data_IF_349579683458
#
_entry.id   IF_349579683458
#
_cell.length_a   1.000
_cell.length_b   1.000
_cell.length_c   1.000
_cell.angle_alpha   90.00
_cell.angle_beta   90.00
_cell.angle_gamma   90.00
#
_symmetry.space_group_name_H-M   'P 1'
#
loop_
_entity.id
_entity.type
_entity.pdbx_description
1 polymer ?
#
# COMPACT_ATOMS: atom_id res chain seq x y z
N UNK A 1 -20.06 -68.55 27.23
CA UNK A 1 -18.91 -68.15 28.68
C UNK A 1 -19.00 -66.62 28.12
N UNK A 2 -18.49 -65.53 28.72
CA UNK A 2 -17.78 -64.30 28.60
C UNK A 2 -16.85 -64.35 28.30
N UNK A 3 -15.75 -64.06 27.29
CA UNK A 3 -14.45 -63.67 26.77
C UNK A 3 -14.15 -62.30 27.58
N UNK A 4 -13.01 -63.32 28.49
CA UNK A 4 -12.41 -62.41 29.31
C UNK A 4 -11.89 -61.21 28.65
N UNK A 5 -12.04 -60.20 28.95
CA UNK A 5 -11.19 -58.56 28.33
C UNK A 5 -10.47 -58.11 29.41
N UNK A 6 -9.20 -57.83 29.35
CA UNK A 6 -8.51 -57.12 29.95
C UNK A 6 -7.38 -58.12 30.44
N UNK A 7 -6.71 -59.33 29.06
CA UNK A 7 -6.15 -60.39 29.79
C UNK A 7 -4.38 -59.53 30.16
N UNK A 8 -3.95 -58.67 29.87
CA UNK A 8 -2.63 -57.70 30.12
C UNK A 8 -2.74 -57.27 31.25
N UNK A 9 -1.96 -57.69 31.87
CA UNK A 9 -1.42 -56.04 33.29
C UNK A 9 -0.08 -55.19 32.94
N UNK A 10 0.17 -54.09 34.02
CA UNK A 10 0.82 -53.54 33.82
C UNK A 10 2.25 -54.49 34.26
N UNK A 11 2.08 -55.25 35.02
CA UNK A 11 3.09 -56.14 35.22
C UNK A 11 2.96 -57.43 34.21
N UNK A 12 2.27 -57.90 33.45
CA UNK A 12 2.26 -58.99 32.64
C UNK A 12 3.13 -58.36 31.01
N UNK A 13 3.10 -56.91 30.40
CA UNK A 13 3.30 -56.19 29.96
C UNK A 13 4.78 -56.38 29.45
N UNK A 14 5.75 -56.19 30.40
CA UNK A 14 7.27 -56.46 30.54
C UNK A 14 7.79 -58.25 29.78
N UNK A 15 6.98 -58.89 30.39
CA UNK A 15 6.90 -60.30 30.14
C UNK A 15 6.67 -60.33 29.11
N UNK A 16 5.71 -60.69 28.54
CA UNK A 16 5.34 -60.69 27.20
C UNK A 16 6.06 -60.39 26.27
N UNK A 17 6.12 -58.96 26.15
CA UNK A 17 7.35 -58.52 25.39
C UNK A 17 8.62 -58.98 25.05
N UNK A 18 8.77 -59.64 26.19
CA UNK A 18 10.12 -61.07 25.42
C UNK A 18 10.40 -61.79 24.71
N UNK A 19 8.58 -62.20 24.41
CA UNK A 19 8.25 -63.41 23.51
C UNK A 19 7.40 -62.78 22.52
N UNK A 20 8.12 -63.67 21.00
CA UNK A 20 7.55 -63.19 19.82
C UNK A 20 6.17 -63.35 19.57
N UNK A 21 5.35 -63.00 18.74
CA UNK A 21 3.75 -63.22 18.59
C UNK A 21 3.00 -61.99 18.57
N UNK A 22 1.76 -62.82 19.36
CA UNK A 22 0.47 -61.89 19.26
C UNK A 22 0.25 -61.95 20.61
N UNK A 23 0.42 -61.14 21.54
CA UNK A 23 -0.22 -61.24 22.84
C UNK A 23 -1.83 -60.54 22.96
N UNK A 24 -2.31 -61.54 23.10
CA UNK A 24 -3.97 -60.74 23.34
C UNK A 24 -4.38 -59.82 24.53
N UNK A 25 -4.84 -58.77 24.67
CA UNK A 25 -5.21 -57.99 25.74
C UNK A 25 -6.86 -58.37 25.68
N UNK A 26 -7.64 -58.25 24.92
CA UNK A 26 -9.16 -58.71 24.84
C UNK A 26 -9.39 -57.86 23.53
N UNK A 27 -10.94 -57.70 23.35
CA UNK A 27 -11.63 -56.95 22.35
C UNK A 27 -10.56 -56.44 21.37
N UNK A 28 -10.03 -57.32 20.46
CA UNK A 28 -9.41 -57.19 19.34
C UNK A 28 -7.77 -56.48 19.63
N UNK A 29 -7.71 -56.21 20.78
CA UNK A 29 -6.40 -55.54 21.24
C UNK A 29 -5.34 -56.38 21.86
N UNK A 30 -4.37 -56.55 20.53
CA UNK A 30 -3.03 -57.08 21.28
C UNK A 30 -1.61 -56.28 21.32
N UNK A 31 -0.80 -57.07 21.99
CA UNK A 31 0.61 -56.79 21.85
C UNK A 31 1.30 -57.44 20.94
N UNK A 32 1.77 -57.03 19.52
CA UNK A 32 2.54 -57.31 18.30
C UNK A 32 4.31 -57.12 19.28
N UNK A 33 4.81 -58.49 19.02
CA UNK A 33 6.44 -58.32 19.65
C UNK A 33 7.01 -59.26 18.45
N UNK A 34 7.51 -58.47 17.88
CA UNK A 34 8.81 -58.65 16.63
C UNK A 34 10.38 -58.46 16.83
N UNK A 35 11.12 -59.08 16.08
CA UNK A 35 12.57 -58.61 15.92
C UNK A 35 13.22 -57.26 15.88
N UNK A 36 12.07 -56.51 15.22
CA UNK A 36 12.24 -55.20 15.58
C UNK A 36 11.43 -54.10 16.62
N UNK A 37 10.96 -54.95 17.56
CA UNK A 37 10.05 -54.48 18.81
C UNK A 37 8.83 -55.01 19.25
N UNK A 38 8.08 -54.19 20.02
CA UNK A 38 6.96 -54.28 20.72
C UNK A 38 5.83 -53.36 20.13
N UNK A 39 4.98 -53.52 19.50
CA UNK A 39 3.42 -52.46 19.35
C UNK A 39 2.61 -53.01 19.78
N UNK A 40 1.41 -52.31 19.61
CA UNK A 40 0.50 -52.22 20.06
C UNK A 40 -0.73 -52.34 18.85
N UNK A 41 -1.37 -53.12 18.41
CA UNK A 41 -2.15 -53.30 17.28
C UNK A 41 -3.60 -53.91 17.77
N UNK A 42 -4.56 -53.06 17.07
CA UNK A 42 -6.16 -53.46 17.25
C UNK A 42 -6.51 -54.67 15.64
N UNK A 43 -6.86 -55.78 15.86
CA UNK A 43 -7.25 -56.74 15.07
C UNK A 43 -9.02 -56.51 14.88
N UNK A 44 -9.59 -55.72 13.92
CA UNK A 44 -10.76 -55.95 13.61
C UNK A 44 -11.30 -56.42 12.66
N UNK A 45 -12.61 -56.46 12.10
CA UNK A 45 -13.53 -56.65 11.14
C UNK A 45 -14.47 -55.61 10.99
N UNK A 46 -14.71 -55.66 9.60
CA UNK A 46 -15.41 -54.69 8.85
C UNK A 46 -16.01 -54.75 7.61
N UNK A 47 -17.28 -54.98 6.94
CA UNK A 47 -17.77 -55.50 5.64
C UNK A 47 -16.91 -56.77 5.70
N UNK A 48 -16.50 -57.53 6.81
CA UNK A 48 -16.52 -59.10 6.43
C UNK A 48 -14.87 -59.44 6.21
N UNK A 49 -14.24 -58.21 6.08
CA UNK A 49 -12.74 -58.60 6.21
C UNK A 49 -12.48 -57.79 7.40
N UNK A 50 -11.16 -58.76 8.04
CA UNK A 50 -10.13 -58.62 8.95
C UNK A 50 -9.37 -57.73 8.34
N UNK A 51 -8.96 -56.63 9.65
CA UNK A 51 -7.98 -55.95 9.36
C UNK A 51 -6.90 -55.36 10.35
N UNK A 52 -6.10 -55.04 10.83
CA UNK A 52 -4.93 -55.12 11.85
C UNK A 52 -4.81 -53.26 11.58
N UNK A 53 -4.70 -52.95 12.63
CA UNK A 53 -4.79 -51.72 12.78
C UNK A 53 -3.84 -50.97 13.87
N UNK A 54 -2.37 -50.76 13.60
CA UNK A 54 -0.86 -50.44 14.35
C UNK A 54 -1.82 -49.08 15.37
N UNK A 55 -1.56 -49.09 16.36
CA UNK A 55 -2.04 -48.11 17.83
C UNK A 55 -0.29 -47.72 17.99
N UNK A 56 0.63 -48.14 18.54
CA UNK A 56 1.83 -46.78 18.49
C UNK A 56 2.83 -48.52 18.96
N UNK A 57 4.31 -48.19 18.80
CA UNK A 57 5.25 -48.66 19.62
C UNK A 57 4.87 -48.87 21.18
N UNK A 58 5.30 -50.24 22.03
CA UNK A 58 4.87 -49.70 23.37
C UNK A 58 6.08 -49.34 24.31
N UNK A 59 7.07 -48.93 23.86
CA UNK A 59 7.65 -48.18 24.25
C UNK A 59 7.16 -46.79 24.55
N UNK A 60 6.20 -46.19 23.83
CA UNK A 60 5.72 -44.46 23.84
C UNK A 60 4.44 -44.51 24.20
N UNK A 61 3.89 -46.01 24.01
CA UNK A 61 2.62 -45.92 24.61
C UNK A 61 2.37 -47.15 25.51
N UNK A 62 1.94 -46.84 26.47
CA UNK A 62 1.52 -48.04 28.10
C UNK A 62 0.33 -48.58 27.79
N UNK A 63 -0.24 -49.66 28.12
CA UNK A 63 -1.13 -50.56 28.22
C UNK A 63 -2.46 -50.04 28.39
N UNK A 64 -2.95 -48.55 29.08
CA UNK A 64 -3.69 -47.86 29.14
C UNK A 64 -4.22 -47.22 28.02
N UNK A 65 -2.96 -46.53 27.33
CA UNK A 65 -2.77 -45.80 25.54
C UNK A 65 -3.87 -46.59 25.09
N UNK A 66 -2.90 -47.39 25.20
CA UNK A 66 -3.15 -48.54 23.67
C UNK A 66 -5.08 -48.89 24.07
N UNK A 67 -5.50 -49.46 25.19
CA UNK A 67 -7.15 -49.45 25.40
C UNK A 67 -7.86 -47.91 24.86
N UNK A 68 -7.35 -47.18 25.64
CA UNK A 68 -7.92 -45.96 25.09
C UNK A 68 -8.13 -46.14 23.21
N UNK A 69 -6.76 -45.69 22.81
CA UNK A 69 -6.86 -45.75 21.25
C UNK A 69 -7.61 -47.15 20.43
N UNK A 70 -7.88 -48.27 21.31
CA UNK A 70 -8.36 -48.98 20.77
C UNK A 70 -9.77 -48.97 20.82
N UNK A 71 -10.29 -48.06 22.04
CA UNK A 71 -11.38 -48.35 22.29
C UNK A 71 -12.46 -47.11 21.33
N UNK A 72 -10.94 -45.94 20.70
CA UNK A 72 -11.49 -45.18 20.49
C UNK A 72 -11.44 -45.70 18.31
N UNK A 73 -10.88 -46.16 17.84
CA UNK A 73 -11.06 -46.68 16.96
C UNK A 73 -12.36 -47.61 16.66
N UNK A 74 -12.60 -48.48 17.87
CA UNK A 74 -14.01 -49.15 17.42
C UNK A 74 -15.01 -48.53 17.90
N UNK A 75 -15.55 -47.39 18.46
CA UNK A 75 -16.23 -46.73 18.04
C UNK A 75 -16.40 -46.07 16.68
N UNK A 76 -15.42 -45.74 16.09
CA UNK A 76 -15.51 -45.87 14.80
C UNK A 76 -16.04 -47.11 13.77
N UNK A 77 -15.19 -48.06 13.87
CA UNK A 77 -16.26 -49.35 13.72
C UNK A 77 -17.34 -49.28 13.50
N UNK A 78 -18.50 -49.32 15.11
CA UNK A 78 -19.24 -49.26 15.35
C UNK A 78 -20.05 -48.29 14.51
N UNK A 79 -20.02 -47.04 14.37
CA UNK A 79 -20.31 -46.11 13.42
C UNK A 79 -20.22 -46.20 11.88
N UNK A 80 -19.79 -47.78 11.53
CA UNK A 80 -19.79 -48.01 10.31
C UNK A 80 -18.19 -47.67 9.42
N UNK A 81 -17.59 -46.79 9.95
CA UNK A 81 -16.38 -45.86 9.54
C UNK A 81 -15.01 -46.91 9.91
N UNK A 82 -14.39 -47.30 8.69
CA UNK A 82 -12.78 -47.89 9.04
C UNK A 82 -11.94 -46.89 9.57
N UNK A 83 -11.48 -47.00 10.52
CA UNK A 83 -10.71 -46.01 11.49
C UNK A 83 -8.89 -46.04 10.73
N UNK A 84 -8.91 -47.47 10.16
CA UNK A 84 -7.58 -46.56 8.74
C UNK A 84 -8.08 -46.01 7.81
N UNK A 85 -8.68 -46.02 7.70
CA UNK A 85 -9.24 -45.45 5.94
C UNK A 85 -9.58 -43.89 6.64
N UNK A 86 -9.98 -43.85 7.60
CA UNK A 86 -10.68 -42.23 8.39
C UNK A 86 -8.98 -41.32 8.48
N UNK A 87 -8.18 -42.44 9.28
CA UNK A 87 -6.86 -42.02 9.51
C UNK A 87 -5.97 -41.43 8.39
N UNK A 88 -6.29 -42.10 6.85
CA UNK A 88 -5.59 -41.76 5.63
C UNK A 88 -6.09 -40.83 5.44
N UNK A 89 -7.62 -40.74 5.58
CA UNK A 89 -7.78 -39.21 4.66
C UNK A 89 -8.04 -38.05 5.41
N UNK A 90 -7.92 -37.83 6.79
CA UNK A 90 -7.23 -37.25 7.71
C UNK A 90 -5.92 -36.55 7.95
N UNK A 91 -5.04 -37.50 7.25
CA UNK A 91 -3.76 -37.33 6.83
C UNK A 91 -3.45 -36.93 5.56
N UNK A 92 -4.31 -37.34 4.57
CA UNK A 92 -4.32 -36.37 2.86
C UNK A 92 -4.87 -35.48 3.19
N UNK A 93 -6.01 -34.86 3.72
CA UNK A 93 -6.76 -33.39 4.33
C UNK A 93 -5.48 -32.76 4.62
N UNK A 94 -4.75 -32.84 5.58
CA UNK A 94 -3.89 -32.32 6.15
C UNK A 94 -2.54 -32.10 5.37
N UNK A 95 -2.32 -32.82 4.63
CA UNK A 95 -1.24 -32.67 3.32
C UNK A 95 -1.63 -31.90 2.03
N UNK A 96 -3.04 -31.95 2.14
CA UNK A 96 -3.40 -30.61 1.10
C UNK A 96 -3.74 -29.63 1.67
N UNK A 97 -4.20 -29.36 2.54
CA UNK A 97 -3.52 -28.05 3.35
C UNK A 97 -2.40 -27.08 3.52
N UNK A 98 -1.85 -28.29 3.84
CA UNK A 98 -0.28 -27.73 3.55
C UNK A 98 0.49 -27.83 2.54
N UNK A 99 0.19 -28.50 1.55
CA UNK A 99 0.44 -28.26 0.10
C UNK A 99 -0.51 -27.03 -0.47
N UNK A 100 -1.48 -26.47 -0.05
CA UNK A 100 -2.15 -24.52 0.13
C UNK A 100 -1.66 -24.15 0.47
N UNK A 101 -0.86 -24.10 1.42
CA UNK A 101 -0.26 -23.15 1.97
C UNK A 101 0.53 -21.93 1.71
N UNK A 102 0.71 -21.15 1.48
CA UNK A 102 1.26 -19.74 1.02
C UNK A 102 1.41 -19.19 2.02
N UNK A 103 2.59 -18.51 2.10
CA UNK A 103 3.18 -17.24 2.90
C UNK A 103 2.45 -16.00 2.45
N UNK A 104 2.64 -14.75 3.35
CA UNK A 104 2.28 -13.77 3.45
C UNK A 104 3.09 -13.13 2.32
N UNK A 105 4.15 -13.30 2.36
CA UNK A 105 5.40 -12.63 1.52
C UNK A 105 5.29 -13.35 -0.11
N UNK A 106 4.82 -14.55 -0.44
CA UNK A 106 4.49 -15.22 -1.43
C UNK A 106 3.26 -15.11 -1.86
N UNK A 107 2.42 -14.70 -1.69
CA UNK A 107 0.78 -14.00 -1.65
C UNK A 107 0.93 -12.38 -2.39
N UNK A 108 2.08 -11.63 -1.30
CA UNK A 108 2.05 -10.23 -2.07
C UNK A 108 3.00 -10.43 -2.87
N UNK A 109 3.85 -11.13 -3.19
CA UNK A 109 4.75 -10.97 -4.76
C UNK A 109 3.97 -11.62 -6.03
N UNK A 110 2.86 -12.48 -5.67
CA UNK A 110 1.67 -12.90 -6.84
C UNK A 110 0.47 -12.02 -7.10
N UNK A 111 0.02 -11.73 -5.78
CA UNK A 111 -1.13 -10.43 -5.98
C UNK A 111 0.14 -9.08 -6.82
N UNK A 112 1.19 -8.83 -6.37
CA UNK A 112 1.77 -7.42 -7.44
C UNK A 112 2.48 -7.68 -8.53
N UNK A 113 2.22 -9.41 -8.91
CA UNK A 113 2.87 -9.48 -10.39
C UNK A 113 1.41 -9.75 -11.18
N UNK A 114 0.65 -10.41 -10.40
CA UNK A 114 -0.90 -9.95 -11.42
C UNK A 114 -1.32 -9.12 -11.42
N UNK A 115 -1.32 -7.66 -11.13
CA UNK A 115 -1.93 -6.53 -10.71
C UNK A 115 -1.14 -5.46 -11.86
N UNK A 116 0.01 -5.68 -11.66
CA UNK A 116 1.14 -4.88 -12.03
C UNK A 116 0.83 -4.12 -13.72
N UNK A 117 -0.02 -4.60 -14.53
CA UNK A 117 -0.03 -4.40 -15.88
C UNK A 117 -1.43 -3.49 -16.02
N UNK A 118 -1.81 -3.35 -14.96
CA UNK A 118 -3.11 -2.48 -14.48
C UNK A 118 -2.63 -1.03 -13.99
N UNK A 119 -1.80 -0.90 -13.09
CA UNK A 119 -1.13 0.27 -12.67
C UNK A 119 -0.60 0.74 -13.82
N UNK A 120 -0.71 2.65 -13.74
CA UNK A 120 -0.75 3.99 -14.35
C UNK A 120 1.17 3.84 -14.38
N UNK A 121 1.46 3.40 -13.20
CA UNK A 121 3.53 3.61 -13.48
C UNK A 121 3.58 2.33 -12.60
N UNK A 122 3.65 1.38 -13.59
CA UNK A 122 3.78 -0.39 -12.90
C UNK A 122 5.15 -0.57 -12.08
N UNK A 123 6.32 -0.21 -12.91
CA UNK A 123 7.18 -0.24 -12.06
C UNK A 123 7.49 0.80 -10.68
N UNK A 124 7.32 1.97 -10.79
CA UNK A 124 6.98 2.46 -9.66
C UNK A 124 5.90 2.02 -8.54
N UNK A 125 4.81 1.63 -8.97
CA UNK A 125 3.82 1.43 -8.34
C UNK A 125 4.21 0.22 -7.61
N UNK A 126 4.79 -1.08 -8.36
CA UNK A 126 5.14 -2.14 -7.85
C UNK A 126 6.51 -1.93 -6.78
N UNK A 127 7.53 -1.17 -7.21
CA UNK A 127 8.21 -0.74 -5.81
C UNK A 127 7.98 -0.18 -4.75
N UNK A 128 7.05 0.62 -4.48
CA UNK A 128 5.99 1.24 -3.65
C UNK A 128 5.36 0.21 -2.21
N UNK A 129 4.54 -0.53 -3.41
CA UNK A 129 3.97 -1.56 -2.53
C UNK A 129 5.29 -2.86 -2.05
N UNK A 130 6.42 -3.21 -3.10
CA UNK A 130 7.25 -3.87 -2.12
C UNK A 130 8.04 -3.84 -0.69
N UNK A 131 8.51 -2.55 -1.24
CA UNK A 131 9.10 -1.41 -0.48
C UNK A 131 8.52 -1.48 1.23
N UNK A 132 7.05 -0.96 0.97
CA UNK A 132 6.04 -0.58 2.28
C UNK A 132 6.04 -2.01 2.75
N UNK A 133 5.86 -3.10 2.00
CA UNK A 133 5.28 -4.45 2.88
C UNK A 133 6.62 -5.28 3.44
N UNK A 134 7.35 -4.82 2.76
CA UNK A 134 9.03 -5.72 3.43
C UNK A 134 9.67 -4.72 4.70
N UNK A 135 8.83 -3.03 4.59
CA UNK A 135 9.77 -2.27 5.94
C UNK A 135 8.60 -3.10 7.03
N UNK A 136 6.84 -2.67 7.21
CA UNK A 136 6.33 -2.79 8.16
C UNK A 136 5.29 -4.10 8.34
N UNK A 137 4.97 -5.05 7.22
CA UNK A 137 4.31 -5.99 7.54
C UNK A 137 5.04 -7.54 7.31
N UNK A 138 6.14 -7.51 6.26
CA UNK A 138 7.12 -8.38 6.38
C UNK A 138 7.93 -9.40 7.79
N UNK A 139 8.31 -8.37 8.50
CA UNK A 139 8.45 -8.75 8.97
C UNK A 139 8.33 -9.57 10.67
N UNK A 140 7.17 -8.86 10.59
CA UNK A 140 5.86 -9.96 11.40
C UNK A 140 4.92 -10.71 11.17
N UNK A 141 4.52 -10.63 9.65
CA UNK A 141 3.53 -12.14 9.44
C UNK A 141 4.05 -12.50 7.31
N UNK A 142 5.16 -12.33 7.35
CA UNK A 142 5.87 -12.48 5.65
C UNK A 142 6.38 -13.95 5.60
N UNK A 143 6.53 -14.31 6.72
CA UNK A 143 6.92 -15.82 6.48
C UNK A 143 5.70 -16.69 7.44
N UNK A 144 4.13 -16.26 7.64
CA UNK A 144 3.52 -16.60 8.02
C UNK A 144 2.53 -17.28 7.25
N UNK A 145 1.63 -18.07 6.78
CA UNK A 145 0.81 -18.51 5.81
C UNK A 145 -0.35 -17.84 6.27
N UNK A 146 -0.98 -17.11 5.01
CA UNK A 146 -1.79 -16.24 4.76
C UNK A 146 -3.17 -16.77 5.60
N UNK A 147 -3.59 -18.24 5.49
CA UNK A 147 -4.29 -18.88 6.85
C UNK A 147 -4.34 -18.42 8.44
N UNK A 148 -3.06 -18.77 8.52
CA UNK A 148 -3.03 -18.26 10.20
C UNK A 148 -3.04 -16.38 10.48
N UNK A 149 -3.05 -15.32 9.49
CA UNK A 149 -2.95 -14.24 9.79
C UNK A 149 -4.20 -14.06 10.48
N UNK A 150 -4.55 -13.80 11.84
CA UNK A 150 -5.88 -12.97 12.41
C UNK A 150 -5.75 -11.37 12.89
N UNK A 151 -6.68 -10.65 13.27
CA UNK A 151 -6.73 -9.49 13.75
C UNK A 151 -5.56 -8.94 14.66
N UNK A 152 -5.12 -10.05 15.82
CA UNK A 152 -3.93 -9.75 15.95
C UNK A 152 -2.46 -9.55 15.37
N UNK A 153 -2.48 -10.36 15.00
CA UNK A 153 -1.10 -9.81 13.88
C UNK A 153 -1.18 -8.85 12.77
N UNK A 154 -2.42 -8.72 12.29
CA UNK A 154 -2.65 -7.25 11.76
C UNK A 154 -2.47 -5.74 13.15
N UNK A 155 -2.92 -5.80 14.00
CA UNK A 155 -3.03 -5.01 14.55
C UNK A 155 -1.45 -4.74 15.19
N UNK A 156 -0.63 -5.83 15.22
CA UNK A 156 0.69 -5.52 15.56
C UNK A 156 1.59 -5.32 14.47
N UNK A 157 1.62 -5.18 13.17
CA UNK A 157 1.92 -4.62 12.27
C UNK A 157 1.21 -3.09 12.11
N UNK A 158 -0.19 -2.63 12.59
CA UNK A 158 -0.49 -1.38 12.55
C UNK A 158 -0.21 -0.21 13.57
N UNK A 159 -0.45 -0.98 14.42
CA UNK A 159 -0.54 -0.52 16.05
C UNK A 159 0.73 0.92 15.99
N UNK A 160 1.78 0.15 16.35
CA UNK A 160 3.37 1.15 16.31
C UNK A 160 3.74 2.13 15.17
N UNK A 161 2.30 2.21 14.29
CA UNK A 161 2.57 3.18 13.11
C UNK A 161 1.04 3.95 13.06
N UNK A 162 0.43 4.06 13.74
CA UNK A 162 -0.94 3.99 13.41
C UNK A 162 -0.98 5.69 13.41
N UNK A 163 -0.35 5.70 15.14
CA UNK A 163 -0.42 7.67 15.31
C UNK A 163 0.87 8.23 15.03
N UNK A 164 1.72 7.56 14.84
CA UNK A 164 3.03 8.48 14.23
C UNK A 164 3.18 8.39 12.51
N UNK A 165 2.28 7.31 11.88
CA UNK A 165 2.19 8.19 10.63
C UNK A 165 1.15 7.12 10.20
N UNK A 166 -0.02 7.84 10.21
CA UNK A 166 -1.50 7.40 10.23
C UNK A 166 -1.85 6.85 8.56
N UNK A 167 -0.77 7.67 7.51
CA UNK A 167 -1.62 7.70 5.93
C UNK A 167 -0.70 6.51 5.51
N UNK A 168 0.55 6.77 6.18
CA UNK A 168 1.22 5.07 5.84
C UNK A 168 0.75 4.15 6.23
N UNK A 169 0.31 4.13 7.55
CA UNK A 169 -0.31 3.01 8.47
C UNK A 169 -1.56 2.84 7.37
N UNK A 170 -2.53 3.64 6.91
CA UNK A 170 -3.25 3.29 6.39
C UNK A 170 -3.55 2.40 5.31
N UNK A 171 -2.84 2.83 4.35
CA UNK A 171 -1.98 2.54 2.91
C UNK A 171 -1.81 1.05 3.34
N UNK A 172 -0.73 1.05 4.34
CA UNK A 172 -0.30 -0.48 4.94
C UNK A 172 -0.97 -1.58 4.66
N UNK A 173 -2.32 -0.98 5.80
CA UNK A 173 -3.88 -2.04 5.93
C UNK A 173 -4.30 -2.29 4.67
N UNK A 174 -4.59 -1.12 3.67
CA UNK A 174 -4.98 -1.32 2.93
C UNK A 174 -4.08 -2.41 1.53
N UNK A 175 -3.52 -2.29 2.20
CA UNK A 175 -2.52 -3.37 1.25
C UNK A 175 -2.56 -5.00 1.51
N UNK A 176 -2.63 -4.93 2.90
CA UNK A 176 -2.86 -6.43 3.45
C UNK A 176 -4.24 -6.96 3.11
N UNK A 177 -5.18 -5.81 3.30
CA UNK A 177 -6.55 -6.42 2.95
C UNK A 177 -6.76 -6.53 1.82
N UNK A 178 -6.16 -6.17 0.39
CA UNK A 178 -6.17 -6.51 -0.70
C UNK A 178 -5.71 -8.05 -1.03
N UNK A 179 -4.55 -8.48 -0.22
CA UNK A 179 -3.29 -9.89 -0.30
C UNK A 179 -4.30 -10.59 0.22
N UNK A 180 -4.68 -10.61 1.29
CA UNK A 180 -5.55 -11.57 2.09
C UNK A 180 -6.75 -11.82 1.15
N UNK A 181 -7.71 -11.14 0.70
CA UNK A 181 -8.75 -11.13 -0.07
C UNK A 181 -8.36 -11.75 -1.36
N UNK A 182 -7.14 -11.19 -2.23
CA UNK A 182 -6.84 -12.09 -3.43
C UNK A 182 -6.44 -13.40 -3.08
N UNK A 183 -5.88 -13.70 -1.59
CA UNK A 183 -5.26 -15.18 -1.41
C UNK A 183 -6.82 -15.72 -0.64
N UNK A 184 -7.64 -15.13 -0.11
CA UNK A 184 -8.97 -15.96 0.06
C UNK A 184 -9.71 -16.50 -1.74
N UNK A 185 -9.65 -15.20 -2.60
CA UNK A 185 -10.18 -15.73 -4.40
C UNK A 185 -9.69 -17.09 -4.33
N UNK A 186 -8.63 -17.18 -4.12
CA UNK A 186 -7.48 -18.15 -4.63
C UNK A 186 -7.58 -19.32 -3.73
N UNK A 187 -8.14 -19.63 -2.86
CA UNK A 187 -8.56 -20.97 -2.24
C UNK A 187 -7.27 -21.05 -1.04
N UNK A 188 -6.12 -19.68 -0.82
CA UNK A 188 -5.33 -20.11 0.07
C UNK A 188 -5.59 -19.49 2.06
N UNK A 189 -6.92 -19.12 1.75
CA UNK A 189 -7.57 -18.66 3.55
C UNK A 189 -8.84 -19.08 2.99
N UNK A 190 -9.45 -19.12 4.32
CA UNK A 190 -10.97 -18.99 4.26
C UNK A 190 -10.74 -18.24 5.77
N UNK A 191 -12.66 -17.80 5.77
CA UNK A 191 -13.05 -16.78 6.56
C UNK A 191 -13.03 -15.43 6.52
N UNK A 192 -13.13 -14.15 7.02
CA UNK A 192 -13.37 -12.87 7.07
C UNK A 192 -12.05 -12.44 7.30
N UNK A 193 -11.87 -11.28 6.44
CA UNK A 193 -10.64 -10.99 6.33
C UNK A 193 -10.31 -9.79 7.40
N UNK A 194 -9.03 -10.49 8.13
CA UNK A 194 -8.71 -9.55 9.34
C UNK A 194 -8.41 -7.90 9.31
N UNK A 195 -8.26 -7.59 7.91
CA UNK A 195 -7.70 -6.36 7.88
C UNK A 195 -8.33 -5.53 7.40
N UNK A 196 -10.04 -6.25 7.21
CA UNK A 196 -11.19 -5.19 6.82
C UNK A 196 -11.40 -4.12 7.74
N UNK A 197 -11.32 -2.58 7.06
CA UNK A 197 -11.79 -1.64 8.00
C UNK A 197 -13.21 -1.44 8.78
N UNK A 198 -14.02 -1.38 7.86
CA UNK A 198 -15.54 -1.02 8.19
C UNK A 198 -16.16 -2.57 8.77
N UNK A 199 -16.53 -1.83 9.88
CA UNK A 199 -17.35 -2.46 10.92
C UNK A 199 -16.35 -4.28 11.33
N UNK A 200 -15.04 -3.89 12.02
CA UNK A 200 -13.22 -4.81 12.34
C UNK A 200 -13.16 -3.51 12.95
N UNK A 201 -11.54 -3.31 12.00
CA UNK A 201 -10.55 -2.76 12.40
C UNK A 201 -11.19 -1.19 13.00
N UNK A 202 -11.86 -0.36 12.41
CA UNK A 202 -12.59 0.57 12.73
C UNK A 202 -13.26 0.76 14.07
N UNK A 203 -13.59 -0.22 14.94
CA UNK A 203 -13.46 -0.44 16.10
C UNK A 203 -12.98 -0.40 17.17
N UNK A 204 -11.51 -1.26 16.85
CA UNK A 204 -10.07 -1.74 17.01
C UNK A 204 -9.42 -0.01 17.45
N UNK A 205 -9.00 0.33 16.00
CA UNK A 205 -8.66 1.83 15.80
C UNK A 205 -9.29 2.94 15.54
N UNK A 206 -8.44 4.16 15.96
CA UNK A 206 -9.40 5.48 15.99
C UNK A 206 -9.49 5.63 14.60
N UNK A 207 -10.46 6.50 14.28
CA UNK A 207 -10.35 6.83 12.80
C UNK A 207 -9.37 8.04 12.60
N UNK A 208 -8.42 7.31 11.15
CA UNK A 208 -7.12 8.63 10.80
C UNK A 208 -7.46 10.06 11.03
N UNK A 209 -8.66 10.56 10.32
CA UNK A 209 -8.73 12.00 10.71
C UNK A 209 -8.91 12.82 12.24
N UNK A 210 -9.34 11.71 12.87
CA UNK A 210 -9.30 11.63 14.21
C UNK A 210 -7.66 11.78 15.36
N UNK A 211 -7.34 11.03 14.48
CA UNK A 211 -5.26 11.08 14.86
C UNK A 211 -4.74 12.15 14.43
N UNK A 212 -4.88 12.36 12.93
CA UNK A 212 -3.88 13.40 12.48
C UNK A 212 -4.79 14.88 12.02
N UNK A 213 -4.86 15.71 12.39
CA UNK A 213 -6.34 16.58 11.74
C UNK A 213 -5.41 16.95 10.35
N UNK A 214 -5.82 16.81 8.61
CA UNK A 214 -5.55 17.13 7.91
C UNK A 214 -4.52 18.86 8.11
N UNK A 215 -3.22 18.89 8.10
CA UNK A 215 -2.86 19.90 7.83
C UNK A 215 -2.45 20.32 6.47
N UNK A 216 -3.47 21.30 6.01
CA UNK A 216 -2.99 21.35 4.76
C UNK A 216 -1.26 22.32 4.32
N UNK A 217 -1.08 21.83 3.00
CA UNK A 217 0.21 21.62 2.63
C UNK A 217 0.40 24.14 3.10
N UNK A 218 1.94 23.84 4.36
CA UNK A 218 1.88 24.92 4.34
C UNK A 218 2.53 26.44 3.18
N UNK A 219 1.46 27.31 2.90
CA UNK A 219 1.59 28.59 1.75
C UNK A 219 1.95 29.30 2.24
N UNK A 220 2.77 29.95 1.61
CA UNK A 220 3.19 31.70 1.52
C UNK A 220 1.75 32.29 1.30
N UNK A 221 1.32 33.43 2.43
CA UNK A 221 0.19 34.53 2.37
C UNK A 221 0.67 35.27 1.19
N UNK A 222 0.09 35.45 0.23
CA UNK A 222 0.03 36.27 -1.13
C UNK A 222 0.09 37.89 -0.77
N UNK A 223 0.19 38.25 0.41
CA UNK A 223 0.97 39.37 0.54
C UNK A 223 2.06 39.21 0.48
N UNK A 224 3.10 38.39 0.92
CA UNK A 224 4.42 38.24 0.84
C UNK A 224 4.99 37.61 -0.67
N UNK A 225 4.09 37.77 -1.82
CA UNK A 225 4.49 37.13 -2.56
C UNK A 225 5.82 37.66 -3.71
N UNK A 226 5.36 38.46 -3.51
CA UNK A 226 6.07 39.79 -4.56
C UNK A 226 8.37 40.11 -3.73
N UNK A 227 7.82 40.29 -2.12
CA UNK A 227 9.30 39.96 -2.33
C UNK A 227 9.87 38.27 -1.64
N UNK A 228 9.34 37.59 -1.74
CA UNK A 228 9.49 36.05 -2.15
C UNK A 228 10.20 35.85 -3.89
N UNK A 229 9.84 36.36 -4.37
CA UNK A 229 9.71 36.51 -5.76
C UNK A 229 11.36 37.27 -6.06
N UNK A 230 11.76 38.25 -5.49
CA UNK A 230 12.40 38.83 -5.28
C UNK A 230 13.80 38.02 -4.79
N UNK A 231 13.37 37.41 -3.50
CA UNK A 231 14.39 36.59 -3.32
C UNK A 231 14.93 35.26 -4.17
N UNK A 232 13.87 34.69 -4.52
CA UNK A 232 14.29 33.60 -5.35
C UNK A 232 15.04 33.89 -6.66
N UNK A 233 14.56 35.05 -7.20
CA UNK A 233 15.38 35.54 -8.42
C UNK A 233 16.69 35.72 -8.49
N UNK A 234 17.25 36.21 -6.81
CA UNK A 234 18.80 36.25 -6.59
C UNK A 234 18.99 35.05 -6.90
N UNK A 235 18.21 33.66 -6.40
CA UNK A 235 19.19 32.65 -6.35
C UNK A 235 19.49 32.48 -7.50
N UNK A 236 20.69 31.37 -7.51
CA UNK A 236 21.34 31.00 -8.83
C UNK A 236 20.60 28.95 -9.50
N UNK A 237 21.42 29.25 -10.77
CA UNK A 237 20.80 27.88 -11.22
C UNK A 237 19.44 27.09 -11.79
N UNK A 238 19.25 26.34 -12.14
CA UNK A 238 18.29 26.12 -12.89
C UNK A 238 16.58 25.77 -11.99
N UNK A 239 17.16 25.13 -11.06
CA UNK A 239 16.05 25.49 -10.18
C UNK A 239 15.42 26.11 -9.40
N UNK A 240 15.83 27.74 -9.51
CA UNK A 240 15.31 28.83 -9.27
C UNK A 240 14.34 29.28 -10.38
N UNK A 241 14.83 29.34 -11.40
CA UNK A 241 14.31 29.54 -12.68
C UNK A 241 12.78 28.51 -13.17
N UNK A 242 13.23 27.52 -12.66
CA UNK A 242 12.06 26.44 -12.58
C UNK A 242 10.75 26.64 -11.74
N UNK A 243 11.29 27.01 -10.70
CA UNK A 243 10.19 27.24 -9.74
C UNK A 243 9.84 28.66 -9.95
N UNK A 244 10.37 30.11 -10.67
CA UNK A 244 9.99 30.80 -10.71
C UNK A 244 8.90 30.84 -12.10
N UNK A 245 9.19 29.37 -12.61
CA UNK A 245 7.77 29.06 -13.90
C UNK A 245 6.68 28.23 -12.95
N UNK A 246 7.35 27.78 -12.09
CA UNK A 246 6.35 26.61 -11.33
C UNK A 246 5.05 27.77 -10.67
N UNK A 247 5.78 28.95 -10.27
CA UNK A 247 4.75 29.90 -9.41
C UNK A 247 3.92 30.50 -10.48
N UNK A 248 4.92 31.11 -11.34
CA UNK A 248 4.05 32.17 -12.51
C UNK A 248 2.62 31.14 -13.34
N UNK A 249 3.04 30.04 -13.49
CA UNK A 249 2.12 29.52 -14.16
C UNK A 249 1.28 28.60 -13.10
N UNK A 250 1.12 28.57 -11.86
CA UNK A 250 0.53 27.66 -10.97
C UNK A 250 0.81 26.38 -10.82
N UNK A 251 1.46 25.62 -11.91
CA UNK A 251 1.67 24.35 -12.43
C UNK A 251 2.01 23.21 -11.20
N UNK A 252 2.16 22.19 -11.24
CA UNK A 252 2.25 21.03 -10.58
C UNK A 252 4.17 20.89 -10.87
N UNK A 253 4.53 20.78 -9.77
CA UNK A 253 6.12 20.61 -9.33
C UNK A 253 6.67 19.47 -10.73
N UNK A 254 5.79 18.37 -10.98
CA UNK A 254 6.35 17.55 -11.71
C UNK A 254 5.63 17.56 -13.53
N UNK A 255 4.66 18.35 -13.45
CA UNK A 255 4.57 19.28 -14.84
C UNK A 255 5.79 20.44 -15.04
N UNK A 256 6.26 21.37 -14.07
CA UNK A 256 6.81 22.32 -14.50
C UNK A 256 8.47 21.43 -14.79
N UNK A 257 8.93 20.48 -14.05
CA UNK A 257 10.13 19.66 -13.80
C UNK A 257 10.27 18.96 -15.17
N UNK A 258 8.97 18.45 -15.48
CA UNK A 258 9.24 17.70 -17.02
C UNK A 258 8.90 18.23 -18.01
N UNK A 259 8.39 19.80 -17.94
CA UNK A 259 8.37 20.01 -19.38
C UNK A 259 9.69 19.84 -20.62
N UNK A 260 9.27 19.70 -21.86
CA UNK A 260 10.27 19.97 -23.26
C UNK A 260 9.53 20.97 -23.57
N UNK A 261 11.23 21.25 -24.76
CA UNK A 261 10.87 22.26 -25.50
C UNK A 261 9.95 22.29 -26.42
N UNK A 262 9.12 20.59 -26.84
CA UNK A 262 8.42 20.27 -27.83
C UNK A 262 6.58 21.04 -27.82
N UNK A 263 6.60 21.19 -26.23
CA UNK A 263 5.23 21.92 -25.52
C UNK A 263 5.30 23.22 -25.18
N UNK A 264 6.16 23.68 -25.54
CA UNK A 264 6.30 25.42 -25.44
C UNK A 264 5.77 26.10 -26.96
N UNK A 265 4.82 26.84 -27.00
CA UNK A 265 4.74 27.64 -27.82
C UNK A 265 4.90 28.83 -27.50
N UNK A 266 6.22 29.78 -27.65
CA UNK A 266 6.76 31.14 -27.48
C UNK A 266 5.75 32.17 -27.95
N UNK A 267 5.93 31.60 -29.46
CA UNK A 267 4.58 32.89 -30.57
C UNK A 267 3.61 33.11 -29.80
N UNK A 268 2.89 32.22 -29.74
CA UNK A 268 1.46 31.62 -29.22
C UNK A 268 1.36 31.81 -27.34
N UNK A 269 2.54 31.89 -27.03
CA UNK A 269 2.73 31.73 -25.84
C UNK A 269 1.98 30.95 -24.81
N UNK A 270 1.82 29.59 -25.30
CA UNK A 270 1.16 28.30 -24.61
C UNK A 270 2.11 27.49 -24.52
N UNK A 271 2.11 26.99 -22.84
CA UNK A 271 2.64 25.66 -22.93
C UNK A 271 1.42 24.56 -22.28
N UNK A 272 1.55 23.81 -23.23
CA UNK A 272 1.02 21.91 -23.92
C UNK A 272 1.29 21.28 -22.96
N UNK A 273 0.83 21.02 -22.05
CA UNK A 273 1.10 19.65 -20.77
C UNK A 273 0.41 18.70 -21.46
N UNK A 274 0.99 17.45 -22.26
CA UNK A 274 0.34 16.35 -22.59
C UNK A 274 0.03 15.20 -21.91
N UNK A 275 -1.44 14.83 -22.02
CA UNK A 275 -2.39 13.74 -21.33
C UNK A 275 -1.54 12.99 -20.68
N UNK A 276 -0.15 12.62 -20.69
CA UNK A 276 0.40 11.58 -20.38
C UNK A 276 1.08 12.04 -18.91
N UNK A 277 1.32 13.45 -18.75
CA UNK A 277 2.07 13.90 -18.28
C UNK A 277 1.17 14.43 -16.71
N UNK A 278 -0.18 14.40 -17.23
CA UNK A 278 -1.44 15.21 -16.28
C UNK A 278 -2.20 14.05 -15.85
N UNK A 279 -2.54 13.91 -14.36
CA UNK A 279 -2.66 13.40 -12.94
C UNK A 279 -4.78 13.12 -13.90
N UNK A 280 -5.04 14.26 -14.78
CA UNK A 280 -6.56 13.90 -15.13
C UNK A 280 -6.35 12.70 -16.49
N UNK A 281 -5.01 13.00 -16.92
CA UNK A 281 -5.20 11.98 -18.51
C UNK A 281 -5.60 12.96 -19.42
N UNK A 282 -6.09 14.30 -19.24
CA UNK A 282 -6.27 15.28 -20.38
C UNK A 282 -5.11 16.43 -20.45
N UNK A 283 -5.37 16.99 -22.06
CA UNK A 283 -4.33 17.80 -22.43
C UNK A 283 -4.55 18.99 -21.73
N UNK A 284 -3.18 19.81 -21.05
CA UNK A 284 -3.53 21.46 -20.43
C UNK A 284 -3.00 22.01 -20.93
N UNK A 285 -3.68 23.02 -21.44
CA UNK A 285 -3.36 24.46 -22.15
C UNK A 285 -2.93 25.65 -21.14
N UNK A 286 -1.33 25.34 -20.64
CA UNK A 286 -1.08 27.12 -19.62
C UNK A 286 -1.29 27.77 -20.25
N UNK A 287 -1.56 29.13 -20.67
CA UNK A 287 -1.02 30.24 -21.32
C UNK A 287 -0.08 30.96 -20.05
N UNK A 288 1.00 31.78 -20.93
CA UNK A 288 2.25 32.20 -20.50
C UNK A 288 1.99 33.52 -20.47
N UNK A 289 2.29 34.19 -19.27
CA UNK A 289 2.57 35.88 -18.93
C UNK A 289 3.70 36.44 -19.39
N UNK A 290 3.83 37.31 -19.97
CA UNK A 290 5.29 38.04 -20.28
C UNK A 290 6.64 37.86 -19.41
N UNK A 291 6.03 37.28 -18.28
CA UNK A 291 7.48 37.42 -17.11
C UNK A 291 8.06 35.46 -16.83
N UNK A 292 6.50 35.01 -17.24
CA UNK A 292 6.82 33.18 -17.42
C UNK A 292 7.36 33.03 -18.73
N UNK A 293 7.54 34.08 -20.03
CA UNK A 293 7.97 34.15 -21.70
C UNK A 293 9.27 34.52 -21.17
N UNK A 294 9.78 35.23 -20.37
CA UNK A 294 11.60 35.55 -20.02
C UNK A 294 12.28 34.42 -19.39
N UNK A 295 11.66 33.87 -17.97
CA UNK A 295 12.10 32.58 -17.68
C UNK A 295 12.12 31.73 -18.51
N UNK A 296 11.34 30.80 -19.80
CA UNK A 296 11.55 30.46 -20.99
C UNK A 296 12.66 30.76 -21.71
N UNK A 297 12.84 31.80 -22.10
CA UNK A 297 14.00 32.83 -23.00
C UNK A 297 15.38 32.54 -22.50
N UNK A 298 15.24 32.86 -20.93
CA UNK A 298 16.69 32.42 -20.28
C UNK A 298 16.59 31.67 -20.24
N UNK A 299 16.32 30.26 -20.15
CA UNK A 299 16.32 29.08 -20.26
C UNK A 299 16.89 28.24 -21.67
N UNK A 300 16.26 28.82 -22.74
CA UNK A 300 16.36 28.75 -24.81
C UNK A 300 17.82 28.58 -24.55
N UNK A 301 18.57 29.56 -23.51
CA UNK A 301 20.24 29.77 -23.61
C UNK A 301 20.76 28.00 -23.34
N UNK A 302 20.07 27.33 -22.85
CA UNK A 302 21.06 26.41 -22.16
C UNK A 302 20.30 25.10 -23.15
N UNK A 303 19.38 25.39 -24.02
CA UNK A 303 18.97 24.22 -24.98
C UNK A 303 20.06 23.67 -26.02
N UNK A 304 19.96 22.52 -25.64
CA UNK A 304 20.94 22.05 -26.96
C UNK A 304 21.16 22.02 -28.38
N UNK A 305 22.18 22.24 -28.86
CA UNK A 305 21.94 22.60 -30.33
C UNK A 305 21.40 21.64 -30.99
N UNK A 306 20.61 21.76 -32.12
CA UNK A 306 19.67 20.66 -32.86
C UNK A 306 18.96 19.80 -32.09
N UNK A 307 18.38 20.37 -31.09
CA UNK A 307 17.16 19.65 -30.14
C UNK A 307 15.91 19.87 -31.30
N UNK A 308 15.39 18.99 -31.39
CA UNK A 308 13.82 18.33 -31.97
C UNK A 308 12.73 18.75 -30.93
N UNK A 309 13.32 19.22 -29.84
CA UNK A 309 11.89 19.88 -28.90
C UNK A 309 12.02 18.45 -27.77
N UNK A 310 12.72 17.52 -27.94
CA UNK A 310 12.96 16.74 -26.65
C UNK A 310 13.85 16.93 -25.32
N UNK A 311 14.51 18.01 -25.61
CA UNK A 311 15.10 18.40 -24.21
C UNK A 311 14.17 19.22 -22.92
N UNK A 312 14.45 18.94 -22.17
CA UNK A 312 14.23 18.99 -21.10
C UNK A 312 14.23 20.78 -20.85
N UNK A 313 12.93 21.42 -20.66
CA UNK A 313 13.44 23.16 -20.25
C UNK A 313 14.07 23.75 -18.94
N UNK A 314 13.99 22.54 -18.45
CA UNK A 314 14.93 22.57 -16.55
C UNK A 314 15.83 20.79 -16.91
N UNK A 315 16.92 21.10 -17.23
CA UNK A 315 17.82 20.18 -16.94
C UNK A 315 18.63 19.36 -15.98
N UNK A 316 18.31 18.45 -15.82
CA UNK A 316 19.00 18.21 -14.37
C UNK A 316 20.53 18.21 -14.34
N UNK A 317 21.60 17.43 -13.54
CA UNK A 317 23.08 17.81 -13.53
C UNK A 317 23.14 15.96 -14.27
N UNK A 318 22.35 15.16 -14.54
CA UNK A 318 22.65 14.03 -15.06
C UNK A 318 22.23 14.08 -16.71
N UNK A 319 23.00 14.16 -17.75
CA UNK A 319 22.33 14.00 -19.35
C UNK A 319 21.29 13.38 -19.70
N UNK A 320 20.48 14.26 -20.46
CA UNK A 320 18.83 13.87 -20.52
C UNK A 320 18.19 13.54 -19.64
N UNK A 321 18.48 13.77 -18.37
CA UNK A 321 17.04 13.30 -17.15
C UNK A 321 16.80 15.36 -16.84
N UNK A 322 15.68 15.24 -16.28
CA UNK A 322 15.21 16.29 -15.59
C UNK A 322 15.81 16.77 -14.26
N UNK A 323 15.43 17.48 -13.55
CA UNK A 323 15.77 18.26 -12.44
C UNK A 323 15.27 17.07 -11.57
N UNK A 324 15.41 16.66 -10.03
CA UNK A 324 14.72 16.30 -9.17
C UNK A 324 13.81 16.91 -8.64
N UNK A 325 12.89 15.94 -8.47
CA UNK A 325 11.44 16.18 -7.55
C UNK A 325 12.03 16.80 -5.99
N UNK A 326 13.38 16.49 -5.63
CA UNK A 326 13.76 17.33 -4.48
C UNK A 326 14.22 18.80 -4.89
N UNK A 327 14.65 19.19 -6.33
CA UNK A 327 14.83 20.48 -6.32
C UNK A 327 14.01 21.73 -5.65
N UNK A 328 12.93 21.87 -5.92
CA UNK A 328 12.27 22.85 -5.24
C UNK A 328 12.54 22.63 -3.86
N UNK A 329 12.29 21.88 -2.99
CA UNK A 329 12.55 21.54 -1.53
C UNK A 329 13.96 21.91 -0.91
N UNK A 330 14.96 21.65 -1.81
CA UNK A 330 16.64 21.99 -1.52
C UNK A 330 16.50 23.47 -1.60
N UNK A 331 15.80 23.91 -2.14
CA UNK A 331 15.91 25.29 -3.18
C UNK A 331 15.33 25.98 -1.43
N UNK A 332 14.15 25.86 -1.40
CA UNK A 332 13.44 26.63 -0.25
C UNK A 332 14.21 26.41 0.96
N UNK A 333 14.99 24.90 0.98
CA UNK A 333 15.73 25.12 2.16
C UNK A 333 16.81 26.05 2.16
N UNK A 334 17.38 26.53 1.47
CA UNK A 334 18.87 27.09 1.12
C UNK A 334 17.75 28.51 1.39
N UNK A 335 17.48 29.28 0.62
CA UNK A 335 16.61 29.97 0.70
C UNK A 335 16.32 30.37 2.24
N UNK A 336 16.39 29.58 3.28
CA UNK A 336 15.86 29.49 4.79
C UNK A 336 14.27 29.44 4.78
N UNK A 337 13.90 28.92 3.82
CA UNK A 337 12.42 28.49 3.72
C UNK A 337 11.35 27.53 4.02
N UNK A 338 12.18 26.74 4.51
CA UNK A 338 11.74 25.15 5.09
C UNK A 338 10.68 24.73 5.48
N UNK A 339 9.88 25.94 5.89
CA UNK A 339 8.24 26.41 6.27
C UNK A 339 7.56 25.88 5.19
N UNK A 340 8.02 26.30 3.85
CA UNK A 340 6.84 26.32 2.92
C UNK A 340 7.43 24.98 2.29
N UNK A 341 6.17 24.82 1.38
CA UNK A 341 6.13 23.65 0.78
C UNK A 341 5.75 24.37 -1.01
N UNK A 342 6.37 23.27 -1.96
CA UNK A 342 6.64 23.70 -3.21
C UNK A 342 4.89 23.94 -3.74
N UNK A 343 3.67 23.16 -3.73
CA UNK A 343 2.50 22.92 -3.91
C UNK A 343 1.88 23.88 -2.92
N UNK A 344 1.86 24.64 -1.91
CA UNK A 344 1.13 25.55 -1.14
C UNK A 344 1.45 26.95 -2.28
N UNK A 345 2.63 27.16 -2.75
CA UNK A 345 2.32 28.37 -3.97
C UNK A 345 1.17 28.11 -4.91
N UNK A 346 0.57 26.82 -5.78
CA UNK A 346 -0.69 26.82 -5.77
C UNK A 346 -2.13 26.97 -4.80
N UNK A 347 -1.63 27.09 -3.79
CA UNK A 347 -3.10 27.32 -2.58
C UNK A 347 -2.76 28.81 -2.36
N UNK A 348 -1.49 29.57 -2.59
CA UNK A 348 -1.38 31.27 -2.47
C UNK A 348 -1.97 31.82 -3.95
N UNK A 349 -1.57 31.28 -4.90
CA UNK A 349 -2.78 31.86 -6.48
C UNK A 349 -4.16 31.34 -5.83
N UNK A 350 -4.14 30.39 -5.22
CA UNK A 350 -5.62 30.10 -5.45
C UNK A 350 -6.39 31.41 -4.40
N UNK A 351 -6.04 31.51 -2.69
CA UNK A 351 -6.51 32.34 -2.39
C UNK A 351 -6.24 34.23 -2.72
N UNK A 352 -5.25 34.09 -3.54
CA UNK A 352 -5.12 35.36 -4.18
C UNK A 352 -5.95 35.36 -5.18
N UNK A 353 -6.21 34.82 -6.13
CA UNK A 353 -7.30 34.75 -7.01
C UNK A 353 -9.03 35.11 -6.21
N UNK A 354 -9.15 34.42 -5.22
CA UNK A 354 -10.20 33.89 -4.66
C UNK A 354 -10.37 35.43 -3.52
N UNK A 355 -9.33 36.59 -2.93
CA UNK A 355 -9.64 37.51 -1.91
C UNK A 355 -9.65 38.61 -2.81
N UNK A 356 -8.55 39.13 -3.97
CA UNK A 356 -8.27 40.23 -4.71
C UNK A 356 -8.38 40.43 -6.04
N UNK A 357 -9.58 39.47 -6.51
CA UNK A 357 -10.06 39.33 -7.86
C UNK A 357 -11.67 39.04 -7.75
N UNK A 358 -11.90 39.29 -9.47
CA UNK A 358 -13.62 39.18 -9.76
C UNK A 358 -13.16 38.13 -10.56
N UNK A 359 -12.33 37.41 -11.10
CA UNK A 359 -12.01 35.93 -11.90
C UNK A 359 -13.24 35.09 -11.40
N UNK A 360 -13.91 34.38 -12.65
CA UNK A 360 -15.04 33.29 -12.57
C UNK A 360 -14.16 32.10 -11.70
N UNK A 361 -14.23 31.97 -10.41
CA UNK A 361 -13.62 30.52 -9.47
C UNK A 361 -13.14 29.25 -10.89
N UNK A 362 -13.99 29.05 -11.87
CA UNK A 362 -14.02 27.93 -12.79
C UNK A 362 -12.64 28.45 -13.71
N UNK A 363 -12.44 29.27 -13.70
CA UNK A 363 -11.10 29.40 -14.40
C UNK A 363 -9.90 29.23 -14.14
N UNK A 364 -10.31 29.76 -12.39
CA UNK A 364 -9.09 29.32 -11.57
C UNK A 364 -8.88 28.15 -11.22
N UNK A 365 -10.12 26.86 -10.98
CA UNK A 365 -9.85 26.25 -11.05
C UNK A 365 -9.00 25.14 -12.38
N UNK A 366 -9.69 25.73 -13.25
CA UNK A 366 -9.17 25.36 -14.64
C UNK A 366 -7.77 25.87 -14.87
N UNK A 367 -7.01 27.04 -14.74
CA UNK A 367 -5.63 26.93 -14.19
C UNK A 367 -5.31 26.24 -13.70
N UNK A 368 -5.16 25.26 -12.32
CA UNK A 368 -5.06 24.71 -11.28
C UNK A 368 -4.75 23.09 -12.28
N UNK A 369 -5.69 22.90 -13.17
CA UNK A 369 -6.11 21.59 -13.56
C UNK A 369 -6.64 20.89 -12.89
N UNK A 370 -7.59 21.28 -11.79
CA UNK A 370 -8.14 20.28 -11.19
C UNK A 370 -9.72 20.13 -12.25
N UNK A 371 -10.35 18.90 -11.31
CA UNK A 371 -11.46 17.82 -11.85
C UNK A 371 -12.13 18.66 -11.31
N UNK A 372 -13.18 19.13 -12.21
CA UNK A 372 -14.63 19.81 -12.34
C UNK A 372 -15.15 18.34 -11.20
N UNK A 373 -15.82 18.49 -10.38
CA UNK A 373 -16.51 17.42 -9.38
C UNK A 373 -17.52 16.60 -9.66
N UNK A 374 -18.59 17.90 -10.63
CA UNK A 374 -19.99 17.67 -11.06
C UNK A 374 -19.42 17.00 -12.44
N UNK A 375 -20.10 15.98 -12.70
CA UNK A 375 -19.95 15.02 -13.80
C UNK A 375 -21.07 15.62 -14.86
N UNK A 376 -22.16 16.29 -14.81
CA UNK A 376 -23.13 16.77 -15.78
C UNK A 376 -22.37 17.77 -16.15
N UNK A 377 -22.25 18.70 -15.23
CA UNK A 377 -21.13 20.21 -15.68
C UNK A 377 -19.87 19.53 -16.82
N UNK A 378 -19.20 18.87 -16.07
CA UNK A 378 -17.81 18.65 -16.93
C UNK A 378 -18.40 17.97 -18.37
N UNK A 379 -19.60 17.43 -18.75
CA UNK A 379 -20.03 16.91 -19.67
C UNK A 379 -20.13 18.16 -20.92
N UNK A 380 -20.79 19.14 -20.44
CA UNK A 380 -21.51 20.37 -21.19
C UNK A 380 -20.24 21.45 -21.46
N UNK A 381 -19.04 21.56 -20.40
CA UNK A 381 -18.05 22.16 -21.39
C UNK A 381 -17.33 22.04 -22.48
N UNK A 382 -17.13 22.18 -23.57
CA UNK A 382 -16.16 21.87 -24.47
C UNK A 382 -15.00 23.11 -24.79
N UNK A 383 -15.45 24.19 -24.16
CA UNK A 383 -13.52 24.83 -23.87
C UNK A 383 -12.97 24.89 -22.45
N UNK A 384 -11.62 25.17 -22.51
CA UNK A 384 -10.83 25.40 -21.40
C UNK A 384 -10.70 26.76 -21.23
N UNK A 385 -11.38 27.46 -21.39
CA UNK A 385 -11.53 29.12 -21.12
C UNK A 385 -10.06 29.72 -21.30
N UNK A 386 -9.21 29.57 -22.36
CA UNK A 386 -7.96 29.79 -22.27
C UNK A 386 -8.18 31.33 -22.41
N UNK A 387 -8.70 32.49 -23.38
CA UNK A 387 -8.51 33.66 -23.08
C UNK A 387 -9.23 34.05 -21.08
N UNK A 388 -9.54 33.81 -21.15
CA UNK A 388 -9.99 33.93 -19.35
C UNK A 388 -9.11 33.84 -18.36
N UNK A 389 -8.00 32.15 -18.81
CA UNK A 389 -7.08 32.07 -18.26
C UNK A 389 -5.95 32.69 -18.87
N UNK A 390 -5.55 33.69 -19.59
CA UNK A 390 -4.30 34.13 -20.35
C UNK A 390 -4.73 35.95 -19.55
N UNK A 391 -6.03 36.39 -19.20
CA UNK A 391 -6.02 37.59 -18.41
C UNK A 391 -5.41 37.16 -16.62
N UNK A 392 -6.35 35.82 -16.36
CA UNK A 392 -5.72 35.57 -14.89
C UNK A 392 -4.39 35.55 -14.70
N UNK A 393 -4.17 34.88 -15.52
CA UNK A 393 -2.28 34.55 -15.45
C UNK A 393 -1.26 35.67 -15.77
N UNK A 394 -1.96 36.83 -16.15
CA UNK A 394 -1.05 37.94 -16.56
C UNK A 394 -1.52 38.85 -15.07
N UNK A 395 -2.29 39.05 -14.75
CA UNK A 395 -2.56 39.57 -13.73
C UNK A 395 -1.99 39.16 -12.54
N UNK A 396 -2.18 37.38 -12.37
CA UNK A 396 -1.59 37.21 -11.30
C UNK A 396 0.39 37.24 -10.92
N UNK A 397 0.88 37.00 -13.15
CA UNK A 397 2.04 37.16 -12.80
C UNK A 397 2.38 39.01 -12.58
N UNK A 398 1.87 39.76 -12.81
CA UNK A 398 2.07 41.30 -12.57
C UNK A 398 2.04 41.35 -10.83
N UNK A 399 0.93 40.79 -9.95
CA UNK A 399 0.90 41.43 -8.86
C UNK A 399 2.40 40.11 -8.13
N UNK A 400 2.90 39.00 -8.83
CA UNK A 400 4.05 38.38 -8.00
C UNK A 400 5.24 39.29 -8.04
N UNK A 401 5.42 40.11 -9.45
CA UNK A 401 6.25 41.14 -9.49
C UNK A 401 6.24 42.46 -8.98
N UNK A 402 5.10 43.04 -8.22
CA UNK A 402 4.93 44.22 -7.12
C UNK A 402 5.60 43.42 -6.08
N UNK A 403 6.75 44.36 -5.92
CA UNK A 403 7.47 44.41 -4.95
C UNK A 403 6.12 44.85 -3.25
N UNK A 404 5.80 43.72 -2.61
CA UNK A 404 4.80 44.12 -1.62
C UNK A 404 5.32 44.99 -0.53
N UNK A 405 4.73 45.79 -0.02
CA UNK A 405 4.88 47.11 1.11
C UNK A 405 5.58 46.36 2.08
N UNK A 406 7.03 47.40 1.83
CA UNK A 406 7.75 47.11 2.84
C UNK A 406 7.65 47.44 4.49
N UNK A 407 7.41 45.84 5.17
CA UNK A 407 6.92 46.49 7.05
C UNK A 407 5.62 46.30 6.85
N UNK A 408 4.76 45.23 6.25
CA UNK A 408 3.41 45.12 7.14
C UNK A 408 3.40 43.65 7.86
N UNK A 409 3.51 44.13 8.71
CA UNK A 409 3.62 42.93 9.77
C UNK A 409 2.14 42.07 9.65
N UNK A 410 2.32 41.23 8.84
CA UNK A 410 0.85 40.36 8.70
C UNK A 410 0.75 39.03 10.12
N UNK A 411 0.82 39.27 11.00
CA UNK A 411 0.06 38.71 11.82
C UNK A 411 -0.65 37.54 11.87
N UNK A 412 0.11 36.33 11.69
CA UNK A 412 -0.41 35.04 11.33
C UNK A 412 -1.48 35.12 12.38
N UNK A 413 -2.87 34.82 11.97
CA UNK A 413 -4.54 34.66 12.58
C UNK A 413 -4.21 32.77 12.83
N UNK A 414 -3.72 32.73 14.14
CA UNK A 414 -3.93 31.56 14.51
C UNK A 414 -5.31 31.38 15.16
N UNK A 415 -5.44 30.65 14.55
CA UNK A 415 -6.89 29.57 15.23
C UNK A 415 -7.21 29.75 16.29
N UNK A 416 -7.89 30.29 16.94
CA UNK A 416 -8.15 30.02 18.37
C UNK A 416 -9.01 28.83 18.70
N UNK A 417 -8.16 27.98 19.38
CA UNK A 417 -8.91 26.84 19.97
C UNK A 417 -9.70 27.52 20.99
N UNK A 418 -11.16 27.34 20.44
CA UNK A 418 -11.99 27.07 21.01
C UNK A 418 -12.10 25.71 22.17
N UNK A 419 -11.65 26.30 23.91
CA UNK A 419 -12.09 25.31 24.54
C UNK A 419 -13.77 25.42 25.09
N UNK A 420 -14.01 24.09 24.82
CA UNK A 420 -15.52 23.72 25.33
C UNK A 420 -15.16 21.98 24.91
#
# INVERSE_FOLDING_TARGET
MARKTERLTALKVPRVAKKPGFHADGRGLYLQVTSGGASWVLRYSIAGRARYMGLGPLRLFGLADARTKAAEAQRLIHEGKDPIDARLAERAKAQLEAAKAITFKKAAASYISSHRAGWKNAKKQAGIWETTLATYAEPIIGALPVQSIDTALVLKVLEPIWTKKPETAGRVRQRIEAILDWAKVRGYRDGENPARWKGHLDVLLPARAKVRRVEHHAALPFGEIGAFMVALRQQEGVAARAFDLAILTAARTNETLGARWREIDLAEKIWTVPPERMKAKREHRVPLSAAAVTVLEEMARLRPHGDNGEAYVFPGQRLGKPLSNMAFLMLLRRMKRGDLTAHGFRSTFRDWAAERTRFEPEAVEMALAHVIPNKVEAAYRRGDMLDKRRQLMSAWAEFCLKPGPAGANVTAIRAVASSA
#
